data_IF_507434620558
#
_entry.id   IF_507434620558
#
_cell.length_a   1.000
_cell.length_b   1.000
_cell.length_c   1.000
_cell.angle_alpha   90.00
_cell.angle_beta   90.00
_cell.angle_gamma   90.00
#
_symmetry.space_group_name_H-M   'P 1'
#
loop_
_entity.id
_entity.type
_entity.pdbx_description
1 polymer ?
#
# COMPACT_ATOMS: atom_id res chain seq x y z
N UNK A 1 0.80 -15.67 -20.90
CA UNK A 1 1.75 -14.56 -20.35
C UNK A 1 1.88 -14.22 -18.63
N UNK A 2 3.20 -14.83 -18.40
CA UNK A 2 3.29 -14.04 -17.01
C UNK A 2 3.38 -12.73 -16.95
N UNK A 3 2.55 -12.30 -16.38
CA UNK A 3 2.65 -10.50 -15.67
C UNK A 3 2.98 -11.21 -14.27
N UNK A 4 4.50 -11.87 -13.97
CA UNK A 4 5.15 -11.47 -13.11
C UNK A 4 4.87 -9.98 -12.11
N UNK A 5 4.79 -9.63 -11.38
CA UNK A 5 5.08 -8.68 -11.15
C UNK A 5 5.71 -8.22 -9.75
N UNK A 6 6.92 -9.05 -10.14
CA UNK A 6 8.17 -9.57 -9.80
C UNK A 6 9.29 -8.42 -10.03
N UNK A 7 9.10 -7.00 -9.38
CA UNK A 7 10.15 -5.84 -10.01
C UNK A 7 11.72 -6.15 -10.17
N UNK A 8 12.63 -6.20 -11.19
CA UNK A 8 14.02 -6.44 -10.88
C UNK A 8 14.72 -6.17 -9.64
N UNK A 9 14.28 -5.24 -8.85
CA UNK A 9 15.04 -4.59 -7.43
C UNK A 9 13.50 -4.52 -6.38
N UNK A 10 13.07 -5.67 -5.84
CA UNK A 10 12.19 -5.61 -4.90
C UNK A 10 12.28 -4.63 -3.78
N UNK A 11 13.79 -4.29 -3.67
CA UNK A 11 13.92 -3.60 -2.29
C UNK A 11 13.78 -1.81 -2.72
N UNK A 12 13.92 -1.16 -3.91
CA UNK A 12 13.98 -0.47 -4.57
C UNK A 12 12.64 -0.09 -5.29
N UNK A 13 11.20 -0.97 -5.45
CA UNK A 13 10.02 -1.12 -5.91
C UNK A 13 9.35 -0.54 -4.83
N UNK A 14 8.82 0.70 -5.25
CA UNK A 14 7.95 1.66 -4.27
C UNK A 14 6.57 0.83 -4.15
N UNK A 15 6.38 -0.24 -3.25
CA UNK A 15 4.98 -0.76 -2.40
C UNK A 15 4.11 0.34 -1.68
N UNK A 16 2.73 -0.12 -1.97
CA UNK A 16 2.26 0.48 -0.84
C UNK A 16 0.92 -0.87 -0.24
N UNK A 17 0.43 -1.07 0.45
CA UNK A 17 -0.62 -2.16 1.17
C UNK A 17 -1.60 -1.38 1.28
N UNK A 18 -3.01 -2.13 0.90
CA UNK A 18 -4.79 -1.11 1.21
C UNK A 18 -4.83 -2.83 1.70
N UNK A 19 -5.55 -2.33 3.37
CA UNK A 19 -6.43 -2.91 3.67
C UNK A 19 -8.16 -2.93 3.24
N UNK A 20 -8.24 -3.18 2.15
CA UNK A 20 -9.77 -2.81 1.53
C UNK A 20 -10.72 -3.40 2.41
N UNK A 21 -11.77 -2.49 2.37
CA UNK A 21 -13.31 -2.99 2.58
C UNK A 21 -13.75 -2.79 3.75
N UNK A 22 -12.85 -1.78 4.29
CA UNK A 22 -13.01 -1.35 5.80
C UNK A 22 -14.94 -1.05 5.77
N UNK A 23 -15.84 -0.82 4.92
CA UNK A 23 -17.27 -0.67 5.12
C UNK A 23 -17.71 -2.04 5.54
N UNK A 24 -17.24 -3.10 5.60
CA UNK A 24 -17.97 -4.68 5.52
C UNK A 24 -18.11 -5.32 7.19
N UNK A 25 -19.68 -5.17 7.15
CA UNK A 25 -19.87 -5.53 8.46
C UNK A 25 -18.88 -4.99 9.67
N UNK A 26 -18.56 -3.72 9.73
CA UNK A 26 -18.22 -3.09 11.36
C UNK A 26 -16.94 -3.71 11.52
N UNK A 27 -16.10 -4.58 10.75
CA UNK A 27 -14.91 -4.94 11.17
C UNK A 27 -15.01 -6.56 11.29
N UNK A 28 -16.40 -7.04 11.50
CA UNK A 28 -16.78 -8.59 11.91
C UNK A 28 -15.98 -9.59 11.59
N UNK A 29 -15.98 -9.37 10.07
CA UNK A 29 -15.13 -10.53 9.16
C UNK A 29 -13.98 -10.44 8.63
N UNK A 30 -13.31 -9.31 9.82
CA UNK A 30 -11.89 -8.91 9.72
C UNK A 30 -10.78 -10.52 10.58
N UNK A 31 -10.06 -10.64 9.90
CA UNK A 31 -8.89 -11.55 10.01
C UNK A 31 -7.77 -11.29 10.52
N UNK A 32 -7.35 -9.86 10.04
CA UNK A 32 -6.04 -9.11 9.95
C UNK A 32 -6.87 -7.37 10.66
N UNK A 33 -6.25 -7.59 11.84
CA UNK A 33 -5.99 -6.31 12.72
C UNK A 33 -5.63 -5.00 12.06
N UNK A 34 -5.65 -3.53 11.88
CA UNK A 34 -4.99 -2.58 11.21
C UNK A 34 -3.79 -2.57 12.19
N UNK A 35 -3.55 -2.93 13.16
CA UNK A 35 -2.26 -3.12 14.22
C UNK A 35 -1.48 -4.06 13.51
N UNK A 36 -1.65 -5.40 13.03
CA UNK A 36 -0.89 -6.16 12.95
C UNK A 36 -0.58 -6.36 11.28
N UNK A 37 -1.32 -5.41 10.31
CA UNK A 37 -1.43 -5.10 9.10
C UNK A 37 -0.22 -3.95 8.88
N UNK A 38 -0.53 -2.88 10.18
CA UNK A 38 1.05 -1.42 10.14
C UNK A 38 2.12 -2.05 10.80
N UNK A 39 2.15 -3.09 12.18
CA UNK A 39 3.37 -3.59 12.64
C UNK A 39 4.15 -4.28 11.09
N UNK A 40 3.52 -4.85 10.22
CA UNK A 40 4.27 -5.89 9.64
C UNK A 40 4.81 -4.63 8.47
N UNK A 41 4.00 -3.80 7.52
CA UNK A 41 4.67 -2.64 6.59
C UNK A 41 5.80 -2.10 7.44
N UNK A 42 5.59 -1.82 8.53
CA UNK A 42 7.02 -0.94 9.58
C UNK A 42 7.99 -2.11 9.29
N UNK A 43 7.94 -3.70 9.29
CA UNK A 43 9.08 -4.79 9.70
C UNK A 43 9.47 -4.44 8.35
N UNK A 44 8.71 -4.58 7.29
CA UNK A 44 8.87 -4.48 5.91
C UNK A 44 9.76 -3.79 4.87
N UNK A 45 9.80 -2.63 5.80
CA UNK A 45 11.08 -1.81 4.65
C UNK A 45 10.01 -0.20 4.67
N UNK A 46 9.46 0.08 6.25
CA UNK A 46 8.44 0.76 6.24
C UNK A 46 7.47 0.90 5.06
N UNK A 47 6.55 0.23 4.35
CA UNK A 47 5.83 0.12 3.32
C UNK A 47 4.44 1.24 4.21
N UNK A 48 4.05 2.25 2.90
CA UNK A 48 2.70 2.97 3.05
C UNK A 48 1.64 2.17 3.33
N UNK A 49 1.07 2.20 4.22
CA UNK A 49 -0.42 1.07 4.51
C UNK A 49 -1.59 1.94 4.46
N UNK A 50 -2.67 1.63 3.70
CA UNK A 50 -4.18 2.51 3.90
C UNK A 50 -5.33 1.34 4.28
N UNK A 51 -5.87 1.63 5.25
CA UNK A 51 -7.64 1.17 5.30
C UNK A 51 -7.81 1.57 4.35
N UNK A 52 -8.83 1.01 3.11
CA UNK A 52 -9.67 1.72 2.12
C UNK A 52 -10.86 1.06 1.71
N UNK A 53 -11.86 1.92 1.24
CA UNK A 53 -13.04 1.45 0.78
C UNK A 53 -13.57 2.01 -0.80
N UNK A 54 -13.13 0.92 -1.33
CA UNK A 54 -13.14 1.16 -2.94
C UNK A 54 -15.22 1.51 -2.81
N UNK A 55 -15.77 0.77 -2.45
CA UNK A 55 -17.49 1.05 -1.98
C UNK A 55 -17.78 2.64 -1.95
N UNK A 56 -17.03 2.96 -0.78
CA UNK A 56 -17.54 4.59 -0.19
C UNK A 56 -16.36 5.60 -0.68
N UNK A 57 -15.58 5.24 -1.23
CA UNK A 57 -14.52 6.03 -1.86
C UNK A 57 -13.46 6.57 -0.99
N UNK A 58 -13.41 5.30 0.29
CA UNK A 58 -12.91 6.16 1.32
C UNK A 58 -11.16 5.61 1.10
N UNK A 59 -10.44 6.79 1.27
CA UNK A 59 -8.75 6.94 1.45
C UNK A 59 -7.91 6.00 0.35
N UNK A 60 -9.19 5.99 -0.94
CA UNK A 60 -8.39 5.81 -2.09
C UNK A 60 -7.71 6.34 -3.06
N UNK A 61 -7.74 7.87 -3.32
CA UNK A 61 -6.84 8.79 -3.94
C UNK A 61 -5.87 9.10 -2.74
N UNK A 62 -6.18 9.03 -1.77
CA UNK A 62 -4.17 9.38 -0.54
C UNK A 62 -3.65 8.04 -0.88
N UNK A 63 -3.99 7.17 -1.08
CA UNK A 63 -3.28 5.64 -1.38
C UNK A 63 -2.76 6.23 -2.86
N UNK A 64 -3.50 6.36 -3.61
CA UNK A 64 -2.83 6.81 -5.20
C UNK A 64 -1.86 7.87 -5.44
N UNK A 65 -2.02 8.86 -4.50
CA UNK A 65 -1.68 9.89 -4.67
C UNK A 65 0.19 9.70 -3.95
N UNK A 66 -0.03 9.03 -2.54
CA UNK A 66 0.94 8.62 -1.79
C UNK A 66 2.06 7.73 -2.83
N UNK A 67 1.75 6.75 -3.44
CA UNK A 67 2.58 6.17 -4.22
C UNK A 67 3.03 6.59 -5.64
N UNK A 68 2.11 7.37 -6.30
CA UNK A 68 2.71 8.55 -6.95
C UNK A 68 3.56 9.26 -6.79
N UNK A 69 3.53 9.64 -5.43
CA UNK A 69 4.71 10.89 -5.11
C UNK A 69 5.70 10.06 -4.45
N UNK A 70 5.91 8.94 -4.08
CA UNK A 70 7.13 8.33 -3.84
C UNK A 70 7.77 7.68 -5.09
N UNK A 71 7.01 7.86 -6.21
CA UNK A 71 7.66 7.04 -7.32
C UNK A 71 8.57 8.31 -7.98
N UNK A 72 7.81 9.55 -7.66
CA UNK A 72 8.54 10.89 -8.21
C UNK A 72 9.52 11.08 -7.60
N UNK A 73 9.60 10.86 -6.54
CA UNK A 73 10.87 10.87 -5.22
C UNK A 73 11.77 10.36 -5.32
N UNK A 74 11.73 8.89 -5.94
CA UNK A 74 12.95 7.75 -6.00
C UNK A 74 13.53 7.81 -7.31
N UNK A 75 12.93 8.73 -8.00
CA UNK A 75 13.52 9.00 -9.71
C UNK A 75 14.40 10.28 -9.66
N UNK A 76 13.81 11.01 -8.67
CA UNK A 76 14.97 12.26 -8.74
C UNK A 76 15.73 11.88 -7.36
N UNK A 77 15.96 10.89 -6.53
CA UNK A 77 17.07 10.66 -6.07
C UNK A 77 17.76 9.24 -7.06
N UNK A 78 17.91 9.18 -7.85
CA UNK A 78 18.30 8.30 -9.16
C UNK A 78 19.09 9.20 -10.12
N UNK A 79 18.95 10.10 -10.24
CA UNK A 79 19.24 11.25 -11.07
C UNK A 79 19.98 12.09 -10.38
N UNK A 80 20.46 12.36 -9.25
CA UNK A 80 21.39 13.17 -8.26
C UNK A 80 22.53 11.97 -8.10
#
# INVERSE_FOLDING_TARGET
MPYSASPLDPKAFPFVVLGNKVDMDGGNSRVVSEKKAADWCASNGNIPYFETSAKEDYNVDEAFFTIAKTVLANEHERDT
#
